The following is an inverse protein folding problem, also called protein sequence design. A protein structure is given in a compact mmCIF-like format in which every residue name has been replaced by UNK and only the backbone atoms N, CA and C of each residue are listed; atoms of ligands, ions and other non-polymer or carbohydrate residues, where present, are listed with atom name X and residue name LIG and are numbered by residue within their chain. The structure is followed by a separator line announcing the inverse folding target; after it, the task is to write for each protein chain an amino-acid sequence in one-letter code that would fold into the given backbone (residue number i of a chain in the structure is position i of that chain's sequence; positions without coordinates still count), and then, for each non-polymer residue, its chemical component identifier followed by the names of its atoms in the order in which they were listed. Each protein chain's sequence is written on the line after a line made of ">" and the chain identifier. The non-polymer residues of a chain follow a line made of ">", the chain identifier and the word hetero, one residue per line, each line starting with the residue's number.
data_IF_418474534149
#
_entry.id   IF_418474534149
#
_cell.length_a   1.000
_cell.length_b   1.000
_cell.length_c   1.000
_cell.angle_alpha   90.00
_cell.angle_beta   90.00
_cell.angle_gamma   90.00
#
_symmetry.space_group_name_H-M   'P 1'
#
loop_
_entity.id
_entity.type
_entity.pdbx_description
1 polymer ?
#
# COMPACT_ATOMS: atom_id res chain seq x y z
N UNK A 1 -9.60 3.71 62.03
CA UNK A 1 -10.21 4.40 61.10
C UNK A 1 -9.26 4.39 60.21
N UNK A 2 -8.79 3.64 58.79
CA UNK A 2 -9.20 3.68 57.27
C UNK A 2 -9.02 5.19 56.48
N UNK A 3 -8.57 5.19 55.58
CA UNK A 3 -7.95 5.95 54.80
C UNK A 3 -6.84 6.57 54.28
N UNK A 4 -6.16 6.44 53.07
CA UNK A 4 -6.79 6.17 51.89
C UNK A 4 -5.89 5.95 50.86
N UNK A 5 -5.22 4.79 50.22
CA UNK A 5 -4.15 4.80 49.47
C UNK A 5 -4.66 5.55 47.95
N UNK A 6 -3.88 6.29 47.09
CA UNK A 6 -3.84 6.94 46.01
C UNK A 6 -2.73 6.92 45.70
N UNK A 7 -3.05 6.44 44.07
CA UNK A 7 -1.61 5.60 43.55
C UNK A 7 -0.52 7.06 43.17
N UNK A 8 0.33 6.74 43.13
CA UNK A 8 1.78 7.33 42.01
C UNK A 8 1.56 7.08 40.63
N UNK A 9 0.64 8.07 40.22
CA UNK A 9 0.89 7.71 38.76
C UNK A 9 2.21 7.29 38.23
N UNK A 10 2.42 6.03 37.67
CA UNK A 10 3.64 5.56 37.15
C UNK A 10 3.89 6.85 35.62
N UNK A 11 4.70 7.29 35.51
CA UNK A 11 5.12 8.29 34.68
C UNK A 11 6.03 7.48 33.65
N UNK A 12 5.98 5.96 33.42
CA UNK A 12 6.07 5.55 32.99
C UNK A 12 5.26 5.11 31.28
N UNK A 13 5.59 5.90 30.20
CA UNK A 13 5.50 5.69 28.89
C UNK A 13 6.85 6.58 28.21
N UNK A 14 7.88 6.26 28.25
CA UNK A 14 9.32 6.56 27.35
C UNK A 14 7.90 6.72 25.70
N UNK A 15 7.10 7.48 25.05
CA UNK A 15 7.21 6.98 24.04
C UNK A 15 8.77 6.93 22.93
N UNK A 16 9.00 6.32 23.22
CA UNK A 16 9.23 4.78 22.03
C UNK A 16 8.52 4.32 21.29
N UNK A 17 7.42 5.22 20.63
CA UNK A 17 6.58 4.92 19.58
C UNK A 17 7.47 4.43 18.78
N UNK A 18 7.33 3.15 18.69
CA UNK A 18 7.40 2.09 17.37
C UNK A 18 8.35 2.71 16.55
N UNK A 19 9.80 2.62 16.12
CA UNK A 19 10.28 2.04 14.85
C UNK A 19 10.09 1.08 14.84
N UNK A 20 8.84 0.71 14.29
CA UNK A 20 8.31 -0.92 14.23
C UNK A 20 6.85 -0.84 13.52
N UNK A 21 6.27 0.41 12.89
CA UNK A 21 5.35 0.11 12.13
C UNK A 21 5.49 1.10 10.96
N UNK A 22 6.85 0.08 10.49
CA UNK A 22 6.43 -0.07 8.89
C UNK A 22 5.49 -1.02 8.68
N UNK A 23 4.15 -0.16 8.26
CA UNK A 23 3.40 -0.69 7.12
C UNK A 23 3.66 -1.50 5.64
N UNK A 24 4.72 -2.58 6.67
CA UNK A 24 5.19 -3.27 5.01
C UNK A 24 3.84 -3.09 4.36
N UNK A 25 3.93 -2.30 3.22
CA UNK A 25 3.29 -1.82 2.28
C UNK A 25 3.31 -2.88 1.41
N UNK A 26 3.07 -4.20 1.32
CA UNK A 26 4.06 -5.54 0.61
C UNK A 26 3.11 -5.58 -0.34
N UNK A 27 4.35 -4.45 -1.27
CA UNK A 27 4.35 -4.15 -2.55
C UNK A 27 4.63 -5.34 -3.50
N UNK A 28 4.74 -6.35 -3.28
CA UNK A 28 4.90 -8.03 -3.48
C UNK A 28 3.94 -8.58 -3.62
N UNK A 29 2.45 -8.21 -2.60
CA UNK A 29 0.89 -8.75 -2.98
C UNK A 29 0.08 -8.06 -3.70
N UNK A 30 0.94 -6.77 -4.56
CA UNK A 30 0.63 -5.89 -5.68
C UNK A 30 0.09 -6.90 -6.70
N UNK A 31 -0.92 -7.23 -6.88
CA UNK A 31 -1.66 -8.32 -8.44
C UNK A 31 -0.40 -7.38 -9.83
N UNK A 32 -0.51 -7.83 -10.80
CA UNK A 32 0.61 -7.08 -11.45
C UNK A 32 -0.49 -7.79 -13.15
N UNK A 33 -1.40 -7.16 -13.93
CA UNK A 33 -2.36 -7.24 -14.75
C UNK A 33 -2.01 -7.18 -15.64
N UNK A 34 -1.72 -7.94 -16.95
CA UNK A 34 -1.27 -7.70 -18.37
C UNK A 34 -2.22 -6.35 -18.88
N UNK A 35 -1.69 -5.94 -19.81
CA UNK A 35 -2.22 -4.24 -19.90
C UNK A 35 -3.68 -5.13 -21.59
N UNK A 36 -3.81 -5.95 -22.01
CA UNK A 36 -4.76 -6.45 -22.53
C UNK A 36 -6.11 -7.26 -21.83
N UNK A 37 -5.81 -7.26 -20.61
CA UNK A 37 -6.59 -8.03 -19.56
C UNK A 37 -7.17 -7.03 -18.59
N UNK A 38 -8.34 -6.11 -19.67
CA UNK A 38 -9.25 -5.53 -18.53
C UNK A 38 -10.06 -6.02 -17.52
N UNK A 39 -10.56 -7.33 -18.11
CA UNK A 39 -11.50 -8.31 -17.30
C UNK A 39 -11.15 -8.45 -15.91
N UNK A 40 -9.70 -8.16 -15.51
CA UNK A 40 -9.18 -8.77 -14.30
C UNK A 40 -9.48 -7.15 -13.39
N UNK A 41 -9.36 -5.86 -13.96
CA UNK A 41 -9.90 -4.64 -13.43
C UNK A 41 -11.39 -4.47 -13.19
N UNK A 42 -12.07 -5.12 -14.09
CA UNK A 42 -13.53 -4.30 -14.46
C UNK A 42 -14.10 -3.79 -12.84
N UNK A 43 -14.13 -4.88 -11.92
CA UNK A 43 -15.00 -4.87 -10.25
C UNK A 43 -14.04 -4.11 -9.76
N UNK A 44 -13.27 -3.57 -9.87
CA UNK A 44 -11.95 -2.91 -9.36
C UNK A 44 -12.18 -1.54 -9.25
N UNK A 45 -12.28 -0.80 -8.25
CA UNK A 45 -11.96 0.33 -7.87
C UNK A 45 -10.91 0.87 -8.35
N UNK A 46 -10.53 2.32 -9.37
CA UNK A 46 -9.89 2.97 -9.80
C UNK A 46 -9.03 3.86 -8.83
N UNK A 47 -7.88 3.75 -8.21
CA UNK A 47 -7.24 4.39 -7.64
C UNK A 47 -5.61 5.90 -8.03
N UNK A 48 -5.96 5.72 -9.46
CA UNK A 48 -5.08 6.54 -9.74
C UNK A 48 -4.18 6.15 -10.97
N UNK A 49 -3.11 6.38 -11.65
CA UNK A 49 -1.89 6.28 -12.07
C UNK A 49 -0.67 6.37 -11.65
N UNK A 50 0.39 5.13 -11.64
CA UNK A 50 1.43 5.13 -11.18
C UNK A 50 2.39 5.04 -12.71
N UNK A 51 3.64 5.62 -11.96
CA UNK A 51 4.74 5.72 -12.97
C UNK A 51 5.83 5.80 -12.40
N UNK A 52 7.47 4.39 -12.66
CA UNK A 52 8.35 4.67 -11.86
C UNK A 52 9.32 3.92 -12.99
N UNK A 53 10.93 4.17 -12.63
CA UNK A 53 11.75 3.53 -13.53
C UNK A 53 12.17 2.05 -13.07
N UNK A 54 11.51 1.39 -12.08
CA UNK A 54 11.33 0.17 -11.58
C UNK A 54 9.96 -0.32 -10.94
N UNK A 55 9.75 -1.42 -11.53
CA UNK A 55 8.60 -2.09 -11.00
C UNK A 55 8.19 -2.31 -9.75
N UNK A 56 9.91 -2.53 -8.61
CA UNK A 56 9.54 -2.35 -7.51
C UNK A 56 8.49 -1.21 -6.95
N UNK A 57 9.62 -0.05 -6.90
CA UNK A 57 8.97 1.82 -6.84
C UNK A 57 7.73 1.86 -7.31
N UNK A 58 7.20 1.37 -8.92
CA UNK A 58 6.15 1.54 -9.33
C UNK A 58 5.25 0.71 -7.94
N UNK A 59 4.92 -0.21 -7.96
CA UNK A 59 4.42 -0.90 -7.00
C UNK A 59 4.10 -0.71 -5.53
N UNK A 60 5.26 -0.01 -5.08
CA UNK A 60 5.76 0.42 -3.92
C UNK A 60 4.50 1.80 -4.19
N UNK A 61 4.29 2.96 -4.94
CA UNK A 61 3.75 4.03 -5.27
C UNK A 61 1.95 3.41 -5.18
N UNK A 62 1.76 2.31 -5.85
CA UNK A 62 -0.06 1.73 -5.88
C UNK A 62 -0.06 1.22 -4.40
N UNK A 63 0.92 0.65 -3.67
CA UNK A 63 0.50 0.25 -2.65
C UNK A 63 0.14 1.80 -1.53
N UNK A 64 0.78 2.78 -1.54
CA UNK A 64 1.28 3.74 -1.29
C UNK A 64 -0.70 5.13 -1.49
N UNK A 65 -0.78 4.10 -2.42
CA UNK A 65 -2.38 5.05 -2.90
C UNK A 65 -3.45 3.76 -2.36
N UNK A 66 -3.33 3.19 -1.68
CA UNK A 66 -3.95 2.01 -1.39
C UNK A 66 -4.83 1.27 -2.43
N UNK A 67 -3.63 1.09 -3.49
CA UNK A 67 -4.17 -0.19 -4.83
C UNK A 67 -3.55 -1.49 -4.53
N UNK A 68 -4.34 -2.37 -4.33
CA UNK A 68 -3.73 -3.97 -4.41
C UNK A 68 -3.61 -4.88 -6.00
N UNK A 69 -3.89 -4.10 -6.92
CA UNK A 69 -4.19 -4.40 -8.22
C UNK A 69 -3.22 -3.00 -8.89
N UNK A 70 -2.17 -3.27 -9.85
CA UNK A 70 -1.87 -2.23 -11.08
C UNK A 70 -1.55 -3.16 -12.70
N UNK A 71 -2.65 -2.29 -13.36
CA UNK A 71 -2.59 -3.03 -14.83
C UNK A 71 -1.38 -1.89 -15.45
N UNK A 72 -0.76 -2.82 -16.17
CA UNK A 72 -0.07 -2.10 -17.14
C UNK A 72 0.03 -1.64 -18.33
N UNK A 73 -0.23 -0.31 -18.75
CA UNK A 73 -0.89 -0.02 -20.09
C UNK A 73 -0.03 -0.69 -21.46
N UNK A 74 -0.12 -1.02 -22.22
CA UNK A 74 -0.14 -2.03 -23.45
C UNK A 74 0.45 -0.69 -24.39
N UNK A 75 1.40 -0.81 -25.26
CA UNK A 75 2.39 0.05 -25.91
C UNK A 75 3.31 1.44 -25.25
N UNK A 76 3.66 1.00 -23.80
CA UNK A 76 4.18 1.86 -23.48
C UNK A 76 5.51 1.19 -22.45
N UNK A 77 6.33 0.76 -23.32
CA UNK A 77 7.57 0.71 -22.51
C UNK A 77 7.94 1.70 -23.13
N UNK A 78 7.97 2.59 -22.32
CA UNK A 78 9.12 3.91 -22.52
C UNK A 78 9.99 3.28 -21.99
N UNK A 79 11.17 3.56 -22.74
CA UNK A 79 12.73 3.23 -22.41
C UNK A 79 13.30 3.58 -20.92
N UNK A 80 12.92 4.12 -20.54
CA UNK A 80 13.10 4.95 -19.07
C UNK A 80 12.34 4.93 -17.98
N UNK A 81 10.47 4.67 -18.09
CA UNK A 81 9.94 4.36 -17.12
C UNK A 81 8.59 3.49 -17.58
N UNK A 82 8.37 2.90 -16.27
CA UNK A 82 7.15 1.95 -16.55
C UNK A 82 6.18 2.88 -15.94
N UNK A 83 4.67 2.85 -16.71
CA UNK A 83 3.71 3.50 -16.34
C UNK A 83 2.41 2.19 -15.94
N UNK A 84 1.67 2.22 -14.99
CA UNK A 84 0.23 1.40 -14.86
C UNK A 84 -0.57 2.31 -14.38
N UNK A 85 -1.97 1.63 -14.32
CA UNK A 85 -3.37 2.33 -13.91
C UNK A 85 -3.34 1.43 -12.43
N UNK A 86 -3.54 2.25 -11.39
CA UNK A 86 -3.72 1.17 -9.73
C UNK A 86 -5.20 0.98 -9.24
N UNK A 87 -5.38 0.28 -9.32
CA UNK A 87 -6.72 -0.40 -9.07
C UNK A 87 -6.62 -1.09 -7.41
N UNK A 88 -7.78 -0.95 -6.73
CA UNK A 88 -8.33 -1.20 -5.34
C UNK A 88 -9.30 -2.47 -6.07
N UNK A 89 -9.35 -3.83 -6.01
CA UNK A 89 -9.65 -5.02 -6.57
C UNK A 89 -10.55 -5.39 -4.76
N UNK A 90 -9.83 -5.03 -3.90
CA UNK A 90 -10.53 -5.35 -2.42
C UNK A 90 -10.71 -7.26 -2.15
N UNK A 91 -9.28 -7.80 -2.19
CA UNK A 91 -8.81 -8.55 -2.26
C UNK A 91 -10.14 -9.62 -1.27
N UNK A 92 -10.59 -10.76 -1.87
CA UNK A 92 -11.46 -11.73 -1.73
C UNK A 92 -10.71 -12.25 -0.22
N UNK A 93 -11.25 -11.74 1.05
CA UNK A 93 -10.80 -12.57 2.24
C UNK A 93 -11.11 -13.90 2.18
#
# INVERSE_FOLDING_TARGET
>A
MRALVAAVVACGLTLTAGVGAEDRLDWRKVRVVKPDDSASVANCEYRGEVRDDSMKDLLKKATEIDADTVRMRAGVVYKDYLFAEAYRCGGRR
#
